data_IF_120984567493
#
_entry.id   IF_120984567493
#
_cell.length_a   1.000
_cell.length_b   1.000
_cell.length_c   1.000
_cell.angle_alpha   90.00
_cell.angle_beta   90.00
_cell.angle_gamma   90.00
#
_symmetry.space_group_name_H-M   'P 1'
#
loop_
_entity.id
_entity.type
_entity.pdbx_description
1 polymer ?
#
# COMPACT_ATOMS: atom_id res chain seq x y z
N UNK A 1 -16.44 12.56 -18.40
CA UNK A 1 -16.77 11.28 -17.75
C UNK A 1 -15.45 11.45 -16.96
N UNK A 2 -15.55 11.30 -15.48
CA UNK A 2 -14.78 11.02 -14.64
C UNK A 2 -14.68 9.87 -14.07
N UNK A 3 -12.77 9.35 -13.90
CA UNK A 3 -12.36 8.12 -13.86
C UNK A 3 -11.65 8.56 -12.79
N UNK A 4 -11.76 7.30 -11.79
CA UNK A 4 -10.90 7.31 -10.43
C UNK A 4 -9.95 6.55 -10.83
N UNK A 5 -8.86 7.31 -11.24
CA UNK A 5 -7.63 6.13 -12.26
C UNK A 5 -6.55 7.76 -12.22
N UNK A 6 -5.46 6.82 -11.44
CA UNK A 6 -4.05 7.47 -11.50
C UNK A 6 -3.55 6.95 -12.40
N UNK A 7 -3.22 7.41 -13.38
CA UNK A 7 -2.14 6.59 -14.85
C UNK A 7 -2.27 5.08 -14.80
N UNK A 8 -3.57 4.88 -15.03
CA UNK A 8 -3.89 3.74 -15.17
C UNK A 8 -4.12 2.70 -13.73
N UNK A 9 -4.08 3.20 -12.62
CA UNK A 9 -4.23 2.75 -11.23
C UNK A 9 -5.30 3.02 -10.56
N UNK A 10 -5.78 1.88 -10.00
CA UNK A 10 -7.10 2.74 -9.06
C UNK A 10 -6.67 2.90 -7.47
N UNK A 11 -5.60 3.17 -7.17
CA UNK A 11 -4.64 3.60 -6.18
C UNK A 11 -3.03 4.58 -6.40
N UNK A 12 -3.33 5.45 -5.58
CA UNK A 12 -1.89 6.15 -5.88
C UNK A 12 -0.50 5.20 -4.83
N UNK A 13 -1.44 4.53 -3.37
CA UNK A 13 -0.62 4.12 -2.58
C UNK A 13 0.47 2.74 -2.72
N UNK A 14 0.01 2.15 -3.86
CA UNK A 14 0.48 0.60 -4.12
C UNK A 14 1.87 0.19 -4.35
N UNK A 15 2.58 1.09 -5.32
CA UNK A 15 3.79 1.17 -5.54
C UNK A 15 4.33 1.15 -4.41
N UNK A 16 4.45 2.25 -3.49
CA UNK A 16 4.53 2.79 -2.39
C UNK A 16 4.79 1.15 -1.50
N UNK A 17 3.52 1.13 -0.90
CA UNK A 17 3.21 -0.19 0.05
C UNK A 17 4.33 -1.20 -0.58
N UNK A 18 4.28 -1.41 -1.62
CA UNK A 18 5.30 -2.47 -2.35
C UNK A 18 6.74 -2.14 -1.94
N UNK A 19 7.44 -0.77 -1.93
CA UNK A 19 8.64 -0.87 -1.63
C UNK A 19 8.32 -0.68 0.23
N UNK A 20 7.81 0.04 0.70
CA UNK A 20 8.07 -0.25 1.95
C UNK A 20 7.86 -1.64 2.95
N UNK A 21 7.10 -2.34 1.97
CA UNK A 21 7.06 -3.83 2.27
C UNK A 21 8.24 -4.86 2.39
N UNK A 22 9.25 -4.40 0.95
CA UNK A 22 10.09 -4.97 0.54
C UNK A 22 11.23 -4.26 1.34
N UNK A 23 11.06 -3.44 2.02
CA UNK A 23 12.50 -2.43 2.81
C UNK A 23 12.52 -2.92 3.87
N UNK A 24 11.33 -3.48 4.58
CA UNK A 24 11.03 -3.76 5.96
C UNK A 24 12.15 -4.49 6.44
N UNK A 25 13.06 -5.00 7.23
CA UNK A 25 13.55 -6.01 8.10
C UNK A 25 13.22 -6.37 9.04
N UNK A 26 12.58 -7.93 9.46
CA UNK A 26 13.49 -8.76 8.08
C UNK A 26 12.12 -8.49 7.15
N UNK A 27 12.65 -8.62 6.11
CA UNK A 27 12.16 -8.80 4.84
C UNK A 27 10.52 -9.34 4.73
N UNK A 28 9.55 -8.29 4.21
CA UNK A 28 8.01 -8.81 4.77
C UNK A 28 7.48 -9.31 3.37
N UNK A 29 6.47 -10.28 3.39
CA UNK A 29 6.28 -11.07 2.20
C UNK A 29 4.86 -10.00 2.13
N UNK A 30 4.19 -10.63 0.60
CA UNK A 30 2.43 -10.17 1.19
C UNK A 30 2.00 -10.82 1.93
N UNK A 31 2.26 -12.28 2.15
CA UNK A 31 1.33 -12.73 3.03
C UNK A 31 1.39 -12.51 4.57
N UNK A 32 3.13 -12.01 5.08
CA UNK A 32 3.06 -11.63 6.22
C UNK A 32 2.76 -10.60 6.81
N UNK A 33 2.73 -9.82 5.45
CA UNK A 33 1.81 -8.10 5.23
C UNK A 33 0.62 -8.44 5.72
N UNK A 34 -0.18 -9.20 5.09
CA UNK A 34 -1.70 -10.16 5.68
C UNK A 34 -1.82 -9.99 6.65
N UNK A 35 -1.24 -11.39 7.57
CA UNK A 35 -0.75 -11.13 8.82
C UNK A 35 -0.57 -9.90 9.86
N UNK A 36 0.50 -9.21 9.33
CA UNK A 36 0.32 -7.84 9.78
C UNK A 36 -1.29 -7.00 10.27
N UNK A 37 -1.72 -6.91 8.74
CA UNK A 37 -2.64 -6.35 9.10
C UNK A 37 -4.22 -7.03 9.78
N UNK A 38 -4.28 -8.13 10.10
CA UNK A 38 -4.82 -8.66 10.52
C UNK A 38 -4.77 -8.75 12.17
N UNK A 39 -3.40 -8.55 12.64
CA UNK A 39 -3.73 -8.11 13.97
C UNK A 39 -3.76 -6.48 14.42
N UNK A 40 -4.35 -5.33 13.16
CA UNK A 40 -4.77 -4.20 13.27
C UNK A 40 -6.13 -4.63 13.22
N UNK A 41 -6.69 -5.79 13.13
CA UNK A 41 -8.08 -5.84 12.92
C UNK A 41 -8.64 -5.44 11.23
N UNK A 42 -7.44 -5.52 10.29
CA UNK A 42 -7.63 -5.13 8.48
C UNK A 42 -7.75 -6.74 8.45
N UNK A 43 -9.28 -7.16 7.75
CA UNK A 43 -9.07 -8.62 7.12
C UNK A 43 -8.60 -8.27 5.70
N UNK A 44 -7.57 -8.37 4.76
CA UNK A 44 -6.57 -8.16 3.78
C UNK A 44 -5.90 -9.30 3.26
N UNK A 45 -6.32 -10.33 2.54
CA UNK A 45 -5.41 -11.48 2.45
C UNK A 45 -4.27 -11.00 1.51
N UNK A 46 -3.74 -12.24 0.96
CA UNK A 46 -2.48 -11.72 -0.04
C UNK A 46 -3.02 -11.67 -1.32
N UNK A 47 -3.69 -12.09 -1.60
CA UNK A 47 -4.47 -11.99 -2.73
C UNK A 47 -4.91 -10.37 -2.86
N UNK A 48 -5.96 -9.91 -2.35
CA UNK A 48 -6.04 -8.18 -1.96
C UNK A 48 -4.90 -7.47 -2.03
N UNK A 49 -3.46 -7.97 -0.89
CA UNK A 49 -2.72 -6.91 -1.06
C UNK A 49 -1.91 -7.35 -2.54
N UNK A 50 -1.72 -7.76 -3.42
CA UNK A 50 -1.33 -8.32 -4.38
C UNK A 50 -1.94 -7.44 -5.73
N UNK A 51 -3.33 -6.83 -5.30
CA UNK A 51 -4.48 -6.24 -6.61
C UNK A 51 -3.89 -4.87 -5.96
N UNK A 52 -3.68 -4.67 -4.47
CA UNK A 52 -3.50 -3.02 -3.96
C UNK A 52 -1.99 -3.12 -5.02
N UNK A 53 -0.97 -3.16 -4.76
CA UNK A 53 0.56 -2.93 -5.15
C UNK A 53 0.18 -2.94 -6.62
N UNK A 54 -0.50 -3.68 -7.27
CA UNK A 54 -0.53 -4.20 -9.12
C UNK A 54 -1.32 -2.81 -8.96
N UNK A 55 -2.03 -1.94 -8.24
CA UNK A 55 -2.75 -1.42 -8.57
C UNK A 55 -4.51 -1.15 -9.39
N UNK A 56 -4.58 -2.61 -9.20
CA UNK A 56 -6.08 -3.11 -10.06
C UNK A 56 -7.30 -2.54 -8.69
N UNK A 57 -6.88 -2.65 -7.39
CA UNK A 57 -7.93 -2.08 -6.23
C UNK A 57 -7.53 -1.44 -5.79
N UNK A 58 -9.07 -0.40 -5.70
CA UNK A 58 -9.22 1.02 -4.98
C UNK A 58 -8.58 0.49 -2.87
N UNK A 59 -8.10 1.60 -2.70
CA UNK A 59 -7.83 0.90 -1.25
C UNK A 59 -8.78 2.12 -0.69
N UNK A 60 -9.60 2.54 0.54
CA UNK A 60 -10.10 2.62 1.48
C UNK A 60 -9.33 3.79 2.31
N UNK A 61 -10.03 4.99 3.08
CA UNK A 61 -8.90 6.03 3.88
C UNK A 61 -8.81 5.11 4.79
N UNK A 62 -9.70 4.19 5.75
CA UNK A 62 -9.30 3.40 6.80
C UNK A 62 -8.48 2.41 6.17
N UNK A 63 -8.17 1.97 5.33
CA UNK A 63 -7.24 0.78 4.75
C UNK A 63 -5.49 1.34 4.58
N UNK A 64 -5.91 2.59 4.12
CA UNK A 64 -4.44 4.07 4.73
C UNK A 64 -4.22 3.81 5.39
N UNK A 65 -4.67 4.27 6.85
CA UNK A 65 -4.74 4.54 7.96
C UNK A 65 -3.90 3.35 8.90
N UNK A 66 -4.41 1.90 8.35
CA UNK A 66 -3.58 1.20 8.95
C UNK A 66 -1.91 0.52 7.99
N UNK A 67 -2.48 0.33 6.77
CA UNK A 67 -0.95 0.42 6.28
C UNK A 67 -0.21 1.25 6.83
N UNK A 68 -0.03 2.90 6.84
CA UNK A 68 0.53 4.23 7.43
C UNK A 68 0.76 3.35 9.03
N UNK A 69 -0.24 2.96 9.74
CA UNK A 69 0.82 2.36 11.02
C UNK A 69 1.55 1.63 11.11
N UNK A 70 1.47 0.47 10.32
CA UNK A 70 2.52 -0.97 9.90
C UNK A 70 3.85 -0.43 9.59
N UNK A 71 3.89 0.80 8.61
CA UNK A 71 4.73 1.22 8.23
C UNK A 71 5.77 2.09 9.07
N UNK A 72 4.73 2.49 9.97
CA UNK A 72 5.48 3.52 11.25
C UNK A 72 5.43 5.16 9.85
N UNK A 73 4.47 5.73 9.38
CA UNK A 73 4.37 6.42 8.12
C UNK A 73 2.98 7.46 9.03
N UNK A 74 3.09 8.50 8.22
CA UNK A 74 1.85 8.93 8.22
C UNK A 74 1.29 8.96 6.58
N UNK A 75 -0.19 9.11 6.74
CA UNK A 75 -0.82 8.87 5.67
C UNK A 75 -0.84 9.98 4.46
N UNK A 76 -0.14 11.34 4.45
CA UNK A 76 0.24 11.54 3.71
C UNK A 76 1.32 11.27 2.92
N UNK A 77 2.51 11.24 3.94
CA UNK A 77 3.88 10.01 3.60
C UNK A 77 3.60 8.64 2.32
N UNK A 78 2.43 8.09 2.58
CA UNK A 78 1.97 6.78 1.84
C UNK A 78 1.28 7.08 0.60
N UNK A 79 1.09 8.64 0.56
CA UNK A 79 -0.14 8.86 -0.75
C UNK A 79 1.26 9.46 -1.77
N UNK A 80 1.99 10.00 -1.27
CA UNK A 80 3.34 10.60 -1.74
C UNK A 80 3.39 10.28 -2.78
N UNK A 81 3.82 10.86 -4.35
CA UNK A 81 4.28 10.01 -5.61
C UNK A 81 5.75 9.51 -4.94
N UNK A 82 6.04 8.58 -5.45
CA UNK A 82 7.57 7.97 -5.49
C UNK A 82 8.38 8.85 -6.47
N UNK A 83 9.03 9.75 -6.06
CA UNK A 83 9.83 10.67 -6.80
C UNK A 83 11.33 10.42 -6.83
N UNK A 84 11.34 9.54 -8.24
CA UNK A 84 12.87 8.93 -8.73
C UNK A 84 13.68 10.66 -8.63
N UNK A 85 14.99 10.34 -7.82
CA UNK A 85 15.55 11.48 -7.93
C UNK A 85 16.77 11.26 -8.85
N UNK A 86 16.84 11.96 -10.02
CA UNK A 86 17.62 11.39 -11.36
C UNK A 86 18.44 13.01 -11.51
N UNK A 87 19.70 13.18 -10.61
CA UNK A 87 20.36 14.26 -10.96
C UNK A 87 21.82 13.72 -11.54
#
# INVERSE_FOLDING_TARGET
MYKNRNNGRNNVCGKKIARLRQQRVPKTSQRALADLLQLEGMDLDKNTIQRIESGKRFVTDIELKVFAKIFGITVDELLQKIVEINH
#
